data_IF_834889902624
#
_entry.id   IF_834889902624
#
_cell.length_a   1.000
_cell.length_b   1.000
_cell.length_c   1.000
_cell.angle_alpha   90.00
_cell.angle_beta   90.00
_cell.angle_gamma   90.00
#
_symmetry.space_group_name_H-M   'P 1'
#
loop_
_entity.id
_entity.type
_entity.pdbx_description
1 polymer ?
#
# COMPACT_ATOMS: atom_id res chain seq x y z
N UNK A 1 -24.52 9.03 -21.10
CA UNK A 1 -24.34 9.53 -19.67
C UNK A 1 -23.09 8.40 -19.04
N UNK A 2 -21.88 9.10 -19.41
CA UNK A 2 -20.51 8.52 -18.89
C UNK A 2 -21.05 8.99 -17.22
N UNK A 3 -21.26 8.18 -16.16
CA UNK A 3 -21.37 8.32 -14.60
C UNK A 3 -20.24 8.82 -14.15
N UNK A 4 -19.70 9.98 -13.94
CA UNK A 4 -18.30 10.68 -13.32
C UNK A 4 -17.75 10.05 -12.91
N UNK A 5 -18.60 9.23 -11.26
CA UNK A 5 -18.91 9.06 -10.62
C UNK A 5 -17.81 7.46 -10.35
N UNK A 6 -16.99 6.88 -11.41
CA UNK A 6 -15.91 6.33 -11.20
C UNK A 6 -14.92 6.96 -11.20
N UNK A 7 -15.16 7.88 -9.65
CA UNK A 7 -13.78 7.82 -9.30
C UNK A 7 -13.36 6.52 -8.78
N UNK A 8 -12.87 5.84 -9.27
CA UNK A 8 -12.04 4.71 -9.13
C UNK A 8 -11.08 5.20 -8.06
N UNK A 9 -11.58 4.72 -6.59
CA UNK A 9 -11.27 4.24 -5.25
C UNK A 9 -9.50 4.34 -5.22
N UNK A 10 -8.85 5.74 -5.44
CA UNK A 10 -7.56 5.29 -5.52
C UNK A 10 -6.93 5.38 -4.06
N UNK A 11 -6.30 4.15 -4.05
CA UNK A 11 -5.17 4.02 -3.46
C UNK A 11 -3.65 4.33 -3.63
N UNK A 12 -3.54 5.12 -2.72
CA UNK A 12 -1.75 6.06 -2.14
C UNK A 12 -1.34 4.79 -1.74
N UNK A 13 0.29 4.01 -2.47
CA UNK A 13 1.24 3.64 -1.42
C UNK A 13 2.01 4.13 -0.95
N UNK A 14 2.31 4.10 0.43
CA UNK A 14 3.40 4.87 0.54
C UNK A 14 4.52 4.22 1.68
N UNK A 15 5.12 4.65 1.80
CA UNK A 15 6.67 4.02 2.53
C UNK A 15 7.29 4.59 3.37
N UNK A 16 7.31 4.26 4.87
CA UNK A 16 7.87 5.06 5.90
C UNK A 16 9.58 4.91 5.84
N UNK A 17 9.63 6.25 5.58
CA UNK A 17 10.98 7.23 5.46
C UNK A 17 11.48 7.92 7.04
N UNK A 18 12.77 7.63 6.95
CA UNK A 18 13.22 8.68 8.46
C UNK A 18 12.59 9.76 8.24
N UNK A 19 12.13 10.67 7.14
CA UNK A 19 10.76 11.55 7.88
C UNK A 19 9.91 11.90 7.76
N UNK A 20 9.17 10.40 7.75
CA UNK A 20 7.57 10.52 7.86
C UNK A 20 7.89 9.04 6.30
N UNK A 21 6.52 9.19 6.27
CA UNK A 21 5.17 8.48 4.90
C UNK A 21 5.17 9.48 4.05
N UNK A 22 6.20 8.45 2.95
CA UNK A 22 6.73 9.06 1.51
C UNK A 22 5.51 8.69 0.37
N UNK A 23 5.28 9.12 -0.54
CA UNK A 23 4.00 8.65 -1.32
C UNK A 23 5.19 8.08 -2.33
N UNK A 24 4.57 6.93 -3.05
CA UNK A 24 5.73 6.06 -4.08
C UNK A 24 4.70 5.69 -5.18
N UNK A 25 3.53 5.05 -4.94
CA UNK A 25 3.16 4.63 -6.14
C UNK A 25 1.22 4.78 -5.75
N UNK A 26 0.27 4.91 -6.91
CA UNK A 26 -0.89 5.16 -6.92
C UNK A 26 -1.67 3.96 -8.00
N UNK A 27 -2.67 3.54 -7.02
CA UNK A 27 -2.99 2.29 -7.40
C UNK A 27 -4.73 2.37 -8.05
N UNK A 28 -5.65 2.13 -8.92
CA UNK A 28 -7.21 2.05 -9.10
C UNK A 28 -8.02 1.12 -8.23
N UNK A 29 -7.36 0.00 -7.48
CA UNK A 29 -7.91 -0.57 -6.48
C UNK A 29 -6.95 -1.14 -5.15
N UNK A 30 -7.43 -1.22 -4.40
CA UNK A 30 -7.27 -1.36 -2.80
C UNK A 30 -6.37 -3.20 -2.85
N UNK A 31 -6.20 -3.93 -3.80
CA UNK A 31 -5.86 -5.14 -3.48
C UNK A 31 -4.50 -5.15 -4.29
N UNK A 32 -4.68 -4.22 -5.75
CA UNK A 32 -3.50 -3.92 -6.23
C UNK A 32 -2.39 -3.09 -5.61
N UNK A 33 -3.06 -2.67 -4.44
CA UNK A 33 -2.24 -1.51 -3.87
C UNK A 33 -1.15 -1.96 -2.92
N UNK A 34 -2.42 -3.57 -2.34
CA UNK A 34 -1.59 -4.24 -1.43
C UNK A 34 -0.83 -4.87 -1.91
N UNK A 35 -1.33 -5.59 -2.77
CA UNK A 35 0.20 -6.90 -3.62
C UNK A 35 1.19 -6.17 -3.73
N UNK A 36 1.52 -5.35 -4.51
CA UNK A 36 2.50 -3.84 -4.68
C UNK A 36 3.16 -3.13 -3.68
N UNK A 37 2.73 -2.98 -2.49
CA UNK A 37 3.09 -2.44 -0.94
C UNK A 37 3.81 -3.93 -0.03
N UNK A 38 3.03 -5.05 -0.73
CA UNK A 38 3.76 -5.80 -0.15
C UNK A 38 5.05 -6.72 -0.98
N UNK A 39 4.95 -6.68 -2.07
CA UNK A 39 6.34 -7.23 -2.79
C UNK A 39 7.56 -5.85 -2.67
N UNK A 40 7.07 -4.61 -2.62
CA UNK A 40 8.13 -3.95 -2.50
C UNK A 40 8.35 -3.75 -0.55
N UNK A 41 7.89 -4.27 0.14
CA UNK A 41 7.83 -4.87 1.72
C UNK A 41 8.77 -6.18 1.61
N UNK A 42 8.76 -6.70 0.89
CA UNK A 42 9.32 -8.21 0.84
C UNK A 42 10.96 -7.71 0.32
N UNK A 43 10.94 -6.78 -0.97
CA UNK A 43 12.06 -6.47 -1.92
C UNK A 43 12.93 -5.64 -0.90
N UNK A 44 12.36 -4.84 -0.14
CA UNK A 44 13.48 -3.37 0.58
C UNK A 44 13.82 -3.94 1.88
N UNK A 45 12.30 -4.63 2.87
CA UNK A 45 12.78 -4.95 4.18
C UNK A 45 11.86 -3.34 4.57
N UNK A 46 11.17 -2.57 4.10
CA UNK A 46 10.79 -1.45 4.69
C UNK A 46 9.29 -1.25 5.02
N UNK A 47 8.55 -0.87 5.83
CA UNK A 47 6.95 -0.26 6.62
C UNK A 47 6.74 0.23 4.66
N UNK A 48 5.62 -0.13 5.05
CA UNK A 48 4.72 0.36 3.95
C UNK A 48 3.01 0.42 4.52
N UNK A 49 2.43 1.61 3.65
CA UNK A 49 0.93 1.86 4.09
C UNK A 49 0.31 1.90 2.65
N UNK A 50 -0.95 1.21 2.82
CA UNK A 50 -1.98 1.78 1.79
C UNK A 50 -3.41 2.89 2.45
N UNK A 51 -3.09 4.29 1.51
CA UNK A 51 -4.13 5.21 1.99
C UNK A 51 -4.98 5.07 0.75
N UNK A 52 -6.36 5.23 0.71
CA UNK A 52 -7.19 5.51 0.48
C UNK A 52 -7.08 7.05 -0.48
N UNK A 53 -8.15 7.20 -0.81
CA UNK A 53 -8.60 8.91 -1.51
C UNK A 53 -9.07 9.68 -0.10
N UNK A 54 -9.84 9.49 0.34
CA UNK A 54 -10.14 10.11 1.71
C UNK A 54 -8.90 10.03 2.42
N UNK A 55 -7.97 9.99 2.30
CA UNK A 55 -6.91 9.81 3.33
C UNK A 55 -6.73 8.73 4.58
N UNK A 56 -8.01 7.73 4.21
CA UNK A 56 -8.04 6.81 5.47
C UNK A 56 -7.03 5.77 5.02
N UNK A 57 -5.85 5.29 6.55
CA UNK A 57 -5.37 4.25 6.64
C UNK A 57 -5.82 3.07 6.22
N UNK A 58 -6.14 2.36 4.99
CA UNK A 58 -6.78 1.09 4.80
C UNK A 58 -5.71 -0.44 5.02
N UNK A 59 -4.77 0.08 4.94
CA UNK A 59 -3.66 -1.29 5.38
C UNK A 59 -2.34 -0.63 5.91
N UNK A 60 -1.90 -1.21 6.91
CA UNK A 60 -0.44 -1.22 6.69
C UNK A 60 0.09 -2.30 6.96
N UNK A 61 1.60 -2.45 6.17
CA UNK A 61 2.11 -3.50 6.02
C UNK A 61 3.88 -3.85 6.56
N UNK A 62 3.79 -4.35 7.65
CA UNK A 62 5.41 -4.29 8.53
C UNK A 62 5.88 -5.25 8.39
N UNK A 63 7.36 -5.15 8.40
CA UNK A 63 8.50 -5.82 8.26
C UNK A 63 8.10 -7.45 8.91
N UNK A 64 7.32 -7.34 10.07
CA UNK A 64 6.93 -8.43 10.47
C UNK A 64 5.80 -9.45 10.23
N UNK A 65 4.85 -8.69 9.67
CA UNK A 65 3.81 -9.19 8.47
C UNK A 65 4.78 -9.84 7.33
N UNK A 66 5.46 -9.47 6.44
CA UNK A 66 6.59 -9.87 5.47
C UNK A 66 7.12 -11.07 6.09
N UNK A 67 7.76 -11.13 6.95
CA UNK A 67 8.91 -11.70 7.77
C UNK A 67 7.81 -13.62 8.12
N UNK A 68 6.74 -13.38 8.96
CA UNK A 68 6.20 -15.03 8.82
C UNK A 68 5.61 -15.28 8.25
N UNK A 69 5.29 -14.86 6.98
CA UNK A 69 5.28 -15.25 5.62
C UNK A 69 6.41 -16.45 4.73
N UNK A 70 7.62 -15.66 5.50
CA UNK A 70 8.31 -16.25 4.86
C UNK A 70 9.03 -17.77 5.68
N UNK A 71 8.57 -17.58 6.97
CA UNK A 71 8.67 -18.61 8.06
C UNK A 71 7.48 -19.52 7.42
N UNK A 72 6.89 -19.16 7.06
CA UNK A 72 5.41 -20.16 6.50
C UNK A 72 5.85 -21.57 5.03
N UNK A 73 7.28 -21.31 4.91
CA UNK A 73 7.79 -22.15 3.78
C UNK A 73 8.52 -23.49 3.93
#
# INVERSE_FOLDING_TARGET
>A
MISSEDVFAMYTIERLADQGWTKEITCNTEFKAFINARTKCMATGRIYRVISSDRTVVCVITLDDCKRQLLAR
#
